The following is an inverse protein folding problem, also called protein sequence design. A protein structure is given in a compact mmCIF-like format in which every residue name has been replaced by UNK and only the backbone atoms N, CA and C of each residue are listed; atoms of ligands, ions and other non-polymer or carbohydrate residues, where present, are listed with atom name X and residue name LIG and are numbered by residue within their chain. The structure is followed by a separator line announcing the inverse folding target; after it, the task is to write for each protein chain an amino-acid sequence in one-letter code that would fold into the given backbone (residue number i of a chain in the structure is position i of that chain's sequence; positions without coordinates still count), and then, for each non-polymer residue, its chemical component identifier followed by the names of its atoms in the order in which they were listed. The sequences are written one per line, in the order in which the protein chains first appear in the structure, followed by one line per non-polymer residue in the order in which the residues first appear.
data_IF_737009314081
#
_entry.id   IF_737009314081
#
_cell.length_a   1.000
_cell.length_b   1.000
_cell.length_c   1.000
_cell.angle_alpha   90.00
_cell.angle_beta   90.00
_cell.angle_gamma   90.00
#
_symmetry.space_group_name_H-M   'P 1'
#
loop_
_entity.id
_entity.type
_entity.pdbx_description
1 polymer ?
#
# COMPACT_ATOMS: atom_id res chain seq x y z
N UNK A 1 -19.36 18.30 -53.44
CA UNK A 1 -18.20 18.61 -52.68
C UNK A 1 -18.53 17.91 -51.42
N UNK A 2 -17.88 17.05 -51.10
CA UNK A 2 -18.02 15.96 -50.06
C UNK A 2 -17.27 16.20 -49.21
N UNK A 3 -17.89 16.43 -47.45
CA UNK A 3 -16.95 16.60 -46.47
C UNK A 3 -16.35 15.65 -45.96
N UNK A 4 -14.64 15.74 -45.80
CA UNK A 4 -14.00 14.87 -45.11
C UNK A 4 -13.95 14.93 -44.02
N UNK A 5 -14.65 13.68 -43.43
CA UNK A 5 -14.51 13.23 -42.00
C UNK A 5 -12.74 12.80 -41.74
N UNK A 6 -11.59 13.58 -40.84
CA UNK A 6 -10.60 13.37 -40.75
C UNK A 6 -11.01 12.35 -39.58
N UNK A 7 -10.89 11.22 -39.75
CA UNK A 7 -10.62 9.93 -38.41
C UNK A 7 -9.72 10.03 -37.27
N UNK A 8 -9.29 10.73 -36.35
CA UNK A 8 -7.94 10.51 -35.79
C UNK A 8 -8.05 9.02 -34.74
N UNK A 9 -7.70 8.17 -35.25
CA UNK A 9 -7.50 7.34 -34.97
C UNK A 9 -6.70 7.68 -33.15
N UNK A 10 -7.43 7.43 -32.05
CA UNK A 10 -6.06 7.15 -30.85
C UNK A 10 -5.78 6.31 -30.75
N UNK A 11 -3.97 6.24 -30.98
CA UNK A 11 -3.32 4.61 -30.74
C UNK A 11 -3.05 4.31 -29.34
N UNK A 12 -3.87 3.16 -29.34
CA UNK A 12 -3.98 2.86 -28.32
C UNK A 12 -1.95 2.30 -27.86
N UNK A 13 -1.95 3.24 -26.65
CA UNK A 13 -0.37 2.60 -26.18
C UNK A 13 -0.74 1.41 -25.74
N UNK A 14 0.26 0.24 -25.92
CA UNK A 14 0.63 -0.67 -25.73
C UNK A 14 1.23 -0.51 -23.90
N UNK A 15 0.33 -0.39 -22.91
CA UNK A 15 0.59 -0.54 -21.49
C UNK A 15 1.51 -1.94 -21.31
N UNK A 16 3.21 -1.88 -21.39
CA UNK A 16 3.93 -2.88 -21.35
C UNK A 16 3.31 -3.73 -19.66
N UNK A 17 3.17 -4.93 -19.71
CA UNK A 17 2.57 -5.82 -18.34
C UNK A 17 3.23 -5.11 -16.83
N UNK A 18 3.07 -4.52 -15.82
CA UNK A 18 3.29 -4.00 -14.79
C UNK A 18 4.46 -5.12 -13.71
N UNK A 19 5.42 -5.04 -13.60
CA UNK A 19 6.61 -5.91 -12.98
C UNK A 19 6.87 -5.24 -11.47
N UNK A 20 6.12 -5.96 -10.94
CA UNK A 20 6.76 -5.33 -9.06
C UNK A 20 7.44 -6.34 -9.07
N UNK A 21 8.19 -6.94 -9.69
CA UNK A 21 9.59 -7.72 -9.35
C UNK A 21 10.81 -6.87 -8.89
N UNK A 22 10.98 -5.55 -10.20
CA UNK A 22 12.33 -4.78 -9.89
C UNK A 22 12.05 -3.31 -8.38
N UNK A 23 10.57 -3.86 -7.80
CA UNK A 23 10.52 -2.76 -6.62
C UNK A 23 10.89 -3.73 -5.71
N UNK A 24 10.69 -4.93 -5.77
CA UNK A 24 11.10 -6.12 -4.17
C UNK A 24 12.36 -6.20 -4.63
N UNK A 25 13.26 -4.85 -3.87
CA UNK A 25 14.66 -5.28 -3.14
C UNK A 25 14.32 -5.45 -2.13
N UNK A 26 14.00 -6.48 -1.40
CA UNK A 26 14.10 -7.66 -0.48
C UNK A 26 14.53 -8.69 -0.49
N UNK A 27 14.81 -8.79 -1.57
CA UNK A 27 15.39 -10.76 -1.66
C UNK A 27 16.69 -10.23 -2.64
N UNK A 28 17.95 -10.96 -1.69
CA UNK A 28 18.78 -11.27 -2.10
C UNK A 28 20.03 -9.94 -2.87
N UNK A 29 20.73 -9.78 -1.50
CA UNK A 29 22.56 -9.40 -1.45
C UNK A 29 22.58 -8.88 0.14
N UNK A 30 22.71 -10.24 0.86
CA UNK A 30 23.94 -9.93 2.24
C UNK A 30 25.01 -10.51 1.83
N UNK A 31 26.27 -9.91 2.01
CA UNK A 31 27.43 -11.21 1.78
C UNK A 31 28.51 -9.56 2.33
N UNK A 32 28.83 -10.02 3.59
CA UNK A 32 30.19 -9.76 4.41
C UNK A 32 30.87 -8.52 4.14
N UNK A 33 31.05 -7.43 5.58
CA UNK A 33 32.76 -7.65 6.10
C UNK A 33 32.20 -6.76 7.47
N UNK A 34 32.43 -7.51 8.59
CA UNK A 34 33.12 -7.33 9.80
C UNK A 34 34.35 -7.70 9.84
N UNK A 35 35.36 -6.81 10.03
CA UNK A 35 36.60 -7.10 10.18
C UNK A 35 37.00 -5.96 11.82
N UNK A 36 37.63 -6.34 12.39
CA UNK A 36 37.92 -6.36 13.55
C UNK A 36 39.09 -5.08 13.66
N UNK A 37 38.96 -3.96 14.42
CA UNK A 37 40.13 -3.56 15.24
C UNK A 37 39.57 -2.26 16.19
N UNK A 38 40.53 -1.58 17.19
CA UNK A 38 41.08 -2.05 18.12
C UNK A 38 41.54 -0.85 19.07
N UNK A 39 42.32 -1.25 20.10
CA UNK A 39 41.87 -0.22 20.98
C UNK A 39 42.86 1.02 21.23
N UNK A 40 42.83 1.89 22.31
CA UNK A 40 43.57 3.06 22.40
C UNK A 40 43.67 4.56 21.20
N UNK A 41 43.52 5.61 21.58
CA UNK A 41 44.37 6.48 22.78
C UNK A 41 43.36 7.46 23.15
N UNK A 42 43.99 7.91 24.50
CA UNK A 42 43.19 9.28 25.45
C UNK A 42 44.47 10.50 24.98
N UNK A 43 44.12 11.89 24.80
CA UNK A 43 44.87 12.86 25.16
C UNK A 43 45.24 13.64 23.93
N UNK A 44 44.65 14.55 23.86
CA UNK A 44 45.03 16.30 24.62
C UNK A 44 43.92 17.21 23.81
N UNK A 45 43.78 18.18 25.22
CA UNK A 45 43.19 19.28 25.58
C UNK A 45 44.15 20.38 24.50
N UNK A 46 43.64 21.13 23.46
CA UNK A 46 44.15 22.88 22.78
C UNK A 46 43.00 23.57 22.49
N UNK A 47 43.12 24.72 23.21
CA UNK A 47 42.21 25.35 22.63
C UNK A 47 42.23 26.20 21.70
N UNK A 48 41.25 26.59 20.89
CA UNK A 48 40.83 27.26 19.92
C UNK A 48 39.14 27.48 19.05
N UNK A 49 38.90 28.89 19.92
CA UNK A 49 37.98 29.60 19.00
C UNK A 49 36.40 28.80 19.08
N UNK A 50 35.82 29.64 19.57
CA UNK A 50 34.18 29.23 19.77
C UNK A 50 33.93 29.92 17.97
N UNK A 51 33.83 29.42 17.57
CA UNK A 51 33.00 29.80 16.11
C UNK A 51 31.56 28.78 16.13
N UNK A 52 30.71 29.68 16.24
CA UNK A 52 29.26 29.37 15.92
C UNK A 52 29.23 28.75 14.69
N UNK A 53 29.49 27.05 14.60
CA UNK A 53 29.45 26.42 13.49
C UNK A 53 27.98 27.08 12.97
N UNK A 54 27.26 27.82 12.12
CA UNK A 54 26.23 27.87 11.06
C UNK A 54 26.00 25.98 10.57
N UNK A 55 25.26 25.44 10.87
CA UNK A 55 25.08 24.18 10.74
C UNK A 55 24.47 24.27 8.86
N UNK A 56 25.13 23.86 8.23
CA UNK A 56 25.25 23.91 6.04
C UNK A 56 23.41 23.39 6.44
N UNK A 57 21.81 24.47 5.98
CA UNK A 57 21.47 23.87 5.65
C UNK A 57 21.44 22.61 5.24
N UNK A 58 20.16 21.78 4.92
CA UNK A 58 20.39 20.27 3.76
C UNK A 58 20.85 20.91 3.04
N UNK A 59 21.79 20.15 2.06
CA UNK A 59 22.42 20.62 0.71
C UNK A 59 20.95 20.50 -0.09
N UNK A 60 20.81 22.07 -1.44
CA UNK A 60 19.65 21.74 -2.06
C UNK A 60 19.90 20.65 -3.20
N UNK A 61 19.09 19.54 -2.83
CA UNK A 61 19.35 18.25 -3.93
C UNK A 61 19.35 17.16 -2.97
N UNK A 62 19.08 17.16 -1.33
CA UNK A 62 18.59 15.95 -0.70
C UNK A 62 17.35 15.52 -0.83
N UNK A 63 16.66 14.40 -1.52
CA UNK A 63 15.78 13.82 -1.92
C UNK A 63 14.59 13.90 -0.92
N UNK A 64 13.48 14.90 -1.34
CA UNK A 64 12.56 15.26 -0.77
C UNK A 64 11.94 13.87 0.01
N UNK A 65 12.79 13.60 1.25
CA UNK A 65 12.24 12.06 2.15
C UNK A 65 10.25 12.40 2.00
N UNK A 66 9.54 11.85 0.92
CA UNK A 66 8.02 11.70 1.22
C UNK A 66 7.79 11.68 2.73
N UNK A 67 6.77 12.05 2.95
CA UNK A 67 6.15 12.25 4.91
C UNK A 67 6.15 10.99 5.00
N UNK A 68 6.12 10.57 5.79
CA UNK A 68 5.42 9.24 6.48
C UNK A 68 4.06 9.46 6.43
N UNK A 69 3.18 8.13 5.84
CA UNK A 69 1.68 7.86 5.64
C UNK A 69 1.51 7.82 6.98
N UNK A 70 0.18 8.09 7.93
CA UNK A 70 -0.46 7.86 8.86
C UNK A 70 -1.54 7.03 8.72
N UNK A 71 -2.36 6.42 9.78
CA UNK A 71 -2.99 5.22 9.87
C UNK A 71 -4.35 6.13 10.35
N UNK A 72 -5.47 5.32 10.34
CA UNK A 72 -6.44 5.98 11.22
C UNK A 72 -6.40 5.09 12.23
N UNK A 73 -6.96 6.12 13.28
CA UNK A 73 -6.51 5.67 14.83
C UNK A 73 -7.80 6.34 15.42
N UNK A 74 -8.87 5.57 16.44
CA UNK A 74 -8.55 3.97 16.52
C UNK A 74 -9.70 3.46 15.25
N UNK A 75 -9.56 2.25 14.90
CA UNK A 75 -10.09 1.24 14.01
C UNK A 75 -10.89 -0.01 14.69
N UNK A 76 -12.35 0.55 14.28
CA UNK A 76 -12.77 -0.49 15.30
C UNK A 76 -12.93 -2.05 14.46
N UNK A 77 -12.13 -2.75 14.62
CA UNK A 77 -11.98 -4.03 13.34
C UNK A 77 -13.59 -4.91 13.56
N UNK A 78 -14.53 -4.99 14.43
CA UNK A 78 -15.89 -5.62 14.11
C UNK A 78 -17.03 -4.43 13.11
N UNK A 79 -16.56 -3.37 13.21
CA UNK A 79 -17.11 -2.52 12.22
C UNK A 79 -16.84 -2.39 11.06
N UNK A 80 -15.20 -3.08 10.73
CA UNK A 80 -14.30 -3.14 9.90
C UNK A 80 -15.46 -4.80 9.33
N UNK A 81 -15.98 -5.61 9.70
CA UNK A 81 -15.76 -6.67 9.60
C UNK A 81 -17.01 -6.80 8.40
N UNK A 82 -16.88 -8.13 7.66
CA UNK A 82 -18.03 -8.58 6.06
C UNK A 82 -17.33 -7.68 5.17
N UNK A 83 -18.55 -7.84 4.02
CA UNK A 83 -17.77 -7.21 3.04
C UNK A 83 -17.69 -6.20 2.32
N UNK A 84 -16.20 -5.72 1.79
CA UNK A 84 -15.67 -4.47 0.86
C UNK A 84 -16.04 -5.17 -0.51
N UNK A 85 -16.19 -4.32 -1.45
CA UNK A 85 -16.25 -3.97 -3.07
C UNK A 85 -14.96 -3.34 -3.33
N UNK A 86 -13.92 -3.87 -3.92
CA UNK A 86 -13.60 -2.87 -4.77
C UNK A 86 -13.20 -1.99 -5.83
N UNK A 87 -13.12 -0.72 -5.92
CA UNK A 87 -13.51 0.35 -6.67
C UNK A 87 -12.64 0.96 -7.45
N UNK A 88 -11.33 0.71 -7.10
CA UNK A 88 -10.40 1.38 -7.41
C UNK A 88 -8.96 0.96 -6.85
N UNK A 89 -7.69 0.45 -7.80
CA UNK A 89 -6.42 -0.36 -7.29
C UNK A 89 -5.52 0.41 -7.76
N UNK A 90 -4.69 -0.13 -7.22
CA UNK A 90 -3.23 0.14 -8.26
C UNK A 90 -2.59 -1.42 -8.66
N UNK A 91 -1.81 -0.78 -9.93
CA UNK A 91 -1.92 -2.51 -10.69
C UNK A 91 -0.86 -3.07 -9.65
N UNK A 92 -1.37 -4.62 -9.60
CA UNK A 92 -0.55 -5.56 -8.77
C UNK A 92 -0.77 -7.03 -9.44
N UNK A 93 0.06 -7.72 -9.34
CA UNK A 93 0.44 -9.00 -10.20
C UNK A 93 -0.77 -10.33 -9.78
N UNK A 94 -1.27 -9.86 -8.41
CA UNK A 94 -1.99 -11.19 -7.87
C UNK A 94 -3.11 -11.29 -8.48
N UNK A 95 -3.81 -10.29 -8.33
CA UNK A 95 -4.88 -9.92 -8.86
C UNK A 95 -5.38 -9.15 -10.75
N UNK A 96 -3.96 -10.06 -11.44
CA UNK A 96 -4.29 -10.08 -13.16
C UNK A 96 -5.12 -10.86 -13.74
N UNK A 97 -5.64 -11.90 -13.18
CA UNK A 97 -6.66 -12.45 -14.28
C UNK A 97 -8.13 -12.03 -13.49
N UNK A 98 -8.10 -10.86 -12.18
CA UNK A 98 -9.39 -10.70 -12.19
C UNK A 98 -10.45 -9.96 -13.16
N UNK A 99 -11.21 -9.71 -13.83
CA UNK A 99 -11.87 -9.46 -15.23
C UNK A 99 -13.17 -8.62 -14.53
N UNK A 100 -13.45 -9.21 -13.62
CA UNK A 100 -14.93 -8.65 -13.16
C UNK A 100 -14.92 -7.78 -11.86
N UNK A 101 -15.83 -7.63 -11.08
CA UNK A 101 -16.47 -7.46 -9.69
C UNK A 101 -15.42 -7.97 -8.57
N UNK A 102 -14.50 -7.27 -8.02
CA UNK A 102 -13.50 -8.00 -6.62
C UNK A 102 -14.37 -7.68 -5.58
N UNK A 103 -14.17 -8.45 -4.65
CA UNK A 103 -14.38 -8.35 -3.23
C UNK A 103 -13.40 -8.83 -1.82
N UNK A 104 -13.48 -8.12 -0.78
CA UNK A 104 -12.55 -8.69 0.41
C UNK A 104 -13.77 -9.00 1.72
N UNK A 105 -13.72 -9.90 2.00
CA UNK A 105 -14.59 -10.58 3.52
C UNK A 105 -13.97 -10.65 4.28
N UNK A 106 -14.14 -9.57 4.97
CA UNK A 106 -13.10 -9.79 6.94
C UNK A 106 -13.89 -10.37 7.74
N UNK A 107 -13.20 -11.47 8.39
CA UNK A 107 -13.99 -11.91 9.65
C UNK A 107 -13.23 -11.83 10.81
N UNK A 108 -12.98 -11.46 11.59
CA UNK A 108 -12.33 -11.30 13.28
C UNK A 108 -12.50 -12.76 13.60
N UNK A 109 -11.62 -12.99 14.25
CA UNK A 109 -10.94 -14.59 14.77
C UNK A 109 -11.09 -14.25 16.42
N UNK A 110 -11.14 -15.60 17.31
CA UNK A 110 -11.22 -15.69 18.31
C UNK A 110 -9.76 -15.35 18.69
N UNK A 111 -8.64 -15.44 17.86
CA UNK A 111 -7.27 -15.39 18.47
C UNK A 111 -6.72 -13.95 18.75
N UNK A 112 -7.84 -13.03 18.22
CA UNK A 112 -7.24 -11.59 17.53
C UNK A 112 -7.33 -11.23 16.17
N UNK A 113 -7.20 -12.46 15.18
CA UNK A 113 -6.64 -12.09 13.86
C UNK A 113 -7.43 -11.88 12.98
N UNK A 114 -7.65 -11.65 11.97
CA UNK A 114 -8.70 -11.60 10.72
C UNK A 114 -8.63 -12.22 9.63
N UNK A 115 -9.94 -13.42 9.39
CA UNK A 115 -9.65 -14.18 8.19
C UNK A 115 -9.79 -12.78 7.20
N UNK A 116 -9.57 -13.22 6.19
CA UNK A 116 -9.39 -12.26 4.77
C UNK A 116 -9.56 -13.25 3.67
N UNK A 117 -10.76 -13.00 2.93
CA UNK A 117 -11.74 -14.10 1.88
C UNK A 117 -11.66 -12.78 0.68
N UNK A 118 -10.58 -12.91 -0.58
CA UNK A 118 -10.39 -12.30 -1.73
C UNK A 118 -11.38 -12.88 -2.89
N UNK A 119 -12.37 -12.39 -3.30
CA UNK A 119 -13.14 -13.08 -4.31
C UNK A 119 -12.92 -12.19 -5.81
N UNK A 120 -12.64 -12.80 -6.68
CA UNK A 120 -13.11 -11.89 -8.10
C UNK A 120 -13.20 -12.52 -9.08
N UNK A 121 -13.85 -12.53 -10.42
CA UNK A 121 -14.39 -13.10 -11.68
C UNK A 121 -13.29 -13.04 -12.49
N UNK A 122 -12.65 -14.22 -13.06
CA UNK A 122 -11.99 -14.30 -13.92
C UNK A 122 -12.65 -14.15 -15.59
N UNK A 123 -11.95 -14.26 -16.48
CA UNK A 123 -12.20 -13.30 -17.72
C UNK A 123 -13.66 -15.07 -18.33
N UNK A 124 -13.16 -15.91 -17.86
CA UNK A 124 -13.90 -17.15 -18.29
C UNK A 124 -15.50 -17.35 -17.68
N UNK A 125 -15.87 -16.44 -16.74
CA UNK A 125 -16.72 -16.65 -15.71
C UNK A 125 -16.31 -17.25 -14.65
N UNK A 126 -15.49 -17.61 -13.97
CA UNK A 126 -14.81 -18.75 -13.06
C UNK A 126 -14.82 -17.35 -11.69
N UNK A 127 -15.24 -17.64 -10.51
CA UNK A 127 -14.04 -17.16 -9.40
C UNK A 127 -13.18 -17.46 -9.16
N UNK A 128 -12.22 -17.06 -8.64
CA UNK A 128 -10.87 -17.19 -8.09
C UNK A 128 -10.89 -16.65 -6.60
N UNK A 129 -10.15 -17.49 -5.86
CA UNK A 129 -10.78 -16.96 -4.25
C UNK A 129 -9.15 -17.11 -3.68
N UNK A 130 -9.10 -16.47 -2.47
CA UNK A 130 -7.63 -16.49 -2.02
C UNK A 130 -8.27 -16.05 -0.28
N UNK A 131 -7.90 -17.39 -0.11
CA UNK A 131 -8.03 -17.13 1.53
C UNK A 131 -6.94 -16.48 2.06
N UNK A 132 -6.81 -15.79 3.29
CA UNK A 132 -5.65 -15.54 3.73
C UNK A 132 -5.46 -14.93 5.57
N UNK A 133 -4.99 -14.58 6.11
CA UNK A 133 -4.51 -13.72 7.74
C UNK A 133 -4.33 -12.60 7.83
N UNK A 134 -4.95 -11.64 8.39
CA UNK A 134 -4.66 -10.04 8.80
C UNK A 134 -4.13 -10.29 10.22
N UNK A 135 -3.39 -9.58 10.77
CA UNK A 135 -2.58 -8.97 11.98
C UNK A 135 -2.79 -7.51 12.39
N UNK A 136 -3.29 -7.23 13.30
CA UNK A 136 -2.82 -5.89 13.68
C UNK A 136 -1.58 -5.45 14.04
N UNK A 137 -0.88 -4.62 13.77
CA UNK A 137 0.90 -4.19 13.98
C UNK A 137 0.76 -2.97 14.96
N UNK A 138 0.98 -2.98 16.53
CA UNK A 138 0.74 -2.13 17.12
C UNK A 138 1.36 -1.11 16.97
N UNK A 139 1.09 0.21 16.73
CA UNK A 139 1.87 1.93 17.03
C UNK A 139 1.84 2.43 18.10
N UNK A 140 3.04 2.97 18.34
CA UNK A 140 3.62 3.28 19.82
C UNK A 140 2.52 4.76 19.95
N UNK A 141 1.64 4.92 20.98
CA UNK A 141 0.98 5.81 21.38
C UNK A 141 -0.45 5.79 20.31
N UNK A 142 -0.80 5.16 19.94
CA UNK A 142 -2.03 5.01 18.96
C UNK A 142 -2.43 3.70 19.18
N UNK A 143 -3.18 3.56 19.86
CA UNK A 143 -4.38 2.24 20.37
C UNK A 143 -5.47 2.01 19.55
N UNK A 144 -5.40 0.89 18.80
CA UNK A 144 -6.58 0.46 17.65
C UNK A 144 -6.13 1.23 16.23
N UNK A 145 -4.58 1.53 16.02
CA UNK A 145 -3.74 1.94 14.84
C UNK A 145 -4.23 0.94 13.72
N UNK A 146 -5.24 1.67 12.77
CA UNK A 146 -5.78 0.47 11.26
C UNK A 146 -4.29 0.28 10.29
N UNK A 147 -3.36 0.10 11.39
CA UNK A 147 -2.01 -0.63 10.56
C UNK A 147 -1.58 -2.29 11.09
N UNK A 148 -2.64 -2.71 9.63
CA UNK A 148 -2.13 -4.27 9.55
C UNK A 148 -0.83 -4.89 8.48
N UNK A 149 -0.98 -5.99 9.28
CA UNK A 149 -0.22 -7.15 8.37
C UNK A 149 -1.09 -8.29 7.75
N UNK A 150 -1.10 -8.27 6.41
CA UNK A 150 -1.70 -9.93 5.51
C UNK A 150 -0.57 -10.99 4.83
N UNK A 151 -1.61 -11.93 5.14
CA UNK A 151 -0.42 -13.09 4.76
C UNK A 151 -1.75 -14.27 4.28
N UNK A 152 -1.46 -14.32 2.84
CA UNK A 152 -1.79 -15.38 1.87
C UNK A 152 -0.96 -17.00 1.62
N UNK A 153 -0.16 -17.07 2.51
CA UNK A 153 1.00 -18.12 2.97
C UNK A 153 0.05 -19.36 3.53
N UNK A 154 0.46 -20.57 3.32
CA UNK A 154 0.55 -21.57 4.34
C UNK A 154 0.64 -20.99 6.15
N UNK A 155 0.13 -21.70 7.06
CA UNK A 155 0.05 -21.18 8.38
C UNK A 155 1.25 -21.52 9.07
N UNK A 156 1.97 -22.78 8.51
CA UNK A 156 3.53 -22.73 9.07
C UNK A 156 4.30 -22.17 8.56
N UNK A 157 4.06 -20.91 7.47
CA UNK A 157 5.26 -20.06 7.07
C UNK A 157 5.26 -18.69 7.62
N UNK A 158 4.26 -18.39 8.79
CA UNK A 158 3.26 -17.53 9.69
C UNK A 158 5.15 -17.30 10.18
N UNK A 159 5.81 -17.91 10.42
CA UNK A 159 7.32 -17.00 11.06
C UNK A 159 8.37 -16.45 10.42
N UNK A 160 7.96 -16.53 8.96
CA UNK A 160 8.89 -15.87 8.45
C UNK A 160 8.61 -14.08 7.73
N UNK A 161 8.94 -13.17 8.13
CA UNK A 161 8.65 -12.01 8.20
C UNK A 161 8.18 -11.59 6.58
N UNK A 162 8.67 -12.20 5.62
CA UNK A 162 8.47 -12.00 4.05
C UNK A 162 7.42 -12.43 3.30
N UNK A 163 6.15 -13.04 4.47
CA UNK A 163 5.31 -13.84 3.61
C UNK A 163 3.96 -12.71 4.14
N UNK A 164 4.54 -11.70 4.69
CA UNK A 164 3.49 -10.77 5.45
C UNK A 164 3.36 -9.30 5.13
N UNK A 165 2.24 -8.80 3.86
CA UNK A 165 2.44 -7.59 3.09
C UNK A 165 1.79 -6.59 4.36
N UNK A 166 1.93 -5.43 4.28
CA UNK A 166 1.80 -4.53 4.78
C UNK A 166 -0.03 -3.76 4.23
N UNK A 167 -0.40 -3.97 5.12
CA UNK A 167 -2.19 -3.55 4.92
C UNK A 167 -2.64 -2.30 5.66
N UNK A 168 -2.34 -0.51 5.47
CA UNK A 168 -2.73 0.67 6.60
C UNK A 168 -3.95 1.02 5.80
N UNK A 169 -4.80 1.09 6.47
CA UNK A 169 -6.06 1.85 6.45
C UNK A 169 -5.85 3.36 6.68
N UNK A 170 -5.60 4.23 5.62
CA UNK A 170 -5.19 5.29 5.07
C UNK A 170 -6.28 6.60 5.54
N UNK A 171 -7.58 5.92 5.47
CA UNK A 171 -9.04 7.01 5.43
C UNK A 171 -9.77 6.13 5.71
N UNK A 172 -10.63 6.22 6.42
CA UNK A 172 -11.78 5.75 6.96
C UNK A 172 -12.84 6.73 7.19
N UNK A 173 -13.96 6.31 6.23
CA UNK A 173 -15.45 7.23 6.74
C UNK A 173 -15.71 6.83 8.30
N UNK A 174 -16.57 7.86 9.07
CA UNK A 174 -17.06 7.67 10.49
C UNK A 174 -18.19 6.42 10.68
N UNK A 175 -18.75 5.54 9.03
CA UNK A 175 -19.79 4.81 9.26
C UNK A 175 -19.49 4.07 8.32
N UNK A 176 -18.09 3.60 8.19
CA UNK A 176 -17.39 2.30 8.04
C UNK A 176 -17.89 1.87 6.63
N UNK A 177 -18.31 2.55 5.23
CA UNK A 177 -18.42 2.61 4.18
C UNK A 177 -17.53 3.00 3.09
N UNK A 178 -16.73 3.47 3.66
CA UNK A 178 -15.68 3.42 2.58
C UNK A 178 -14.31 3.89 3.26
N UNK A 179 -13.31 2.85 2.51
CA UNK A 179 -11.85 3.28 3.26
C UNK A 179 -11.14 3.13 2.07
N UNK A 180 -9.37 3.77 2.13
CA UNK A 180 -8.53 3.82 1.76
C UNK A 180 -7.39 3.39 2.33
N UNK A 181 -7.19 1.87 1.32
CA UNK A 181 -5.96 1.34 2.37
C UNK A 181 -4.88 1.55 1.49
N UNK A 182 -3.30 1.65 1.49
CA UNK A 182 -2.14 1.22 0.55
C UNK A 182 -1.13 0.70 2.15
N UNK A 183 0.10 0.80 0.91
CA UNK A 183 1.26 0.37 1.39
C UNK A 183 2.32 1.78 1.80
N UNK A 184 3.39 1.55 3.21
CA UNK A 184 3.91 2.94 3.19
C UNK A 184 4.66 3.34 1.81
N UNK A 185 5.44 1.84 0.87
CA UNK A 185 6.34 2.66 0.05
C UNK A 185 5.44 3.17 -1.27
N UNK A 186 4.24 3.23 -0.68
CA UNK A 186 2.69 3.73 -1.99
C UNK A 186 2.69 3.01 -3.13
N UNK A 187 3.07 1.62 -3.30
CA UNK A 187 3.37 0.89 -4.50
C UNK A 187 1.48 -0.20 -4.88
N UNK A 188 1.29 -0.08 -3.52
CA UNK A 188 0.11 -0.38 -3.81
C UNK A 188 -1.42 0.45 -3.22
N UNK A 189 -2.07 0.41 -3.48
CA UNK A 189 -3.73 1.16 -2.96
C UNK A 189 -4.76 0.43 -3.46
N UNK A 190 -5.60 0.79 -2.84
CA UNK A 190 -7.29 0.24 -2.81
C UNK A 190 -8.32 1.43 -2.13
N UNK A 191 -9.60 1.45 -3.63
CA UNK A 191 -10.18 1.53 -2.58
C UNK A 191 -11.76 1.07 -2.56
N UNK A 192 -11.61 0.92 -1.31
CA UNK A 192 -12.93 -0.06 -0.83
C UNK A 192 -14.03 0.52 -0.43
N UNK A 193 -15.16 0.03 -0.75
CA UNK A 193 -16.75 0.49 -0.23
C UNK A 193 -17.74 -0.82 -0.22
N UNK A 194 -18.39 -0.38 0.95
CA UNK A 194 -20.02 -1.01 1.16
C UNK A 194 -20.53 -1.30 0.38
N UNK A 195 -20.93 -0.32 -0.80
CA UNK A 195 -21.94 -0.47 -1.67
C UNK A 195 -21.23 -1.20 -3.01
N UNK A 196 -21.58 -2.38 -3.83
CA UNK A 196 -21.01 -2.44 -4.93
C UNK A 196 -20.31 -1.84 -5.82
N UNK A 197 -20.99 -0.59 -6.07
CA UNK A 197 -20.40 0.75 -6.75
C UNK A 197 -20.29 2.25 -6.12
N UNK A 198 -20.07 2.69 -5.95
CA UNK A 198 -19.34 4.07 -5.44
C UNK A 198 -19.63 5.17 -6.62
N UNK A 199 -20.42 6.36 -6.09
CA UNK A 199 -20.40 7.11 -6.98
C UNK A 199 -19.21 8.06 -7.71
N UNK A 200 -19.60 8.59 -8.83
CA UNK A 200 -17.62 9.03 -9.50
C UNK A 200 -17.03 9.83 -8.54
N UNK A 201 -17.96 11.22 -8.29
CA UNK A 201 -17.82 11.97 -7.33
C UNK A 201 -16.75 11.54 -6.13
N UNK A 202 -17.34 10.93 -5.38
CA UNK A 202 -16.92 9.81 -4.06
C UNK A 202 -15.86 9.35 -4.35
N UNK A 203 -15.51 8.29 -5.58
CA UNK A 203 -14.09 7.70 -5.97
C UNK A 203 -13.26 8.82 -5.63
N UNK A 204 -13.27 9.88 -6.89
CA UNK A 204 -12.34 10.29 -6.97
C UNK A 204 -11.61 11.11 -5.95
N UNK A 205 -12.96 11.80 -4.61
CA UNK A 205 -12.50 12.26 -3.57
C UNK A 205 -11.57 11.57 -3.00
N UNK A 206 -11.75 10.04 -3.36
CA UNK A 206 -11.03 9.16 -2.45
C UNK A 206 -9.36 8.96 -3.17
N UNK A 207 -9.45 9.08 -4.62
CA UNK A 207 -7.93 9.41 -5.34
C UNK A 207 -7.41 10.60 -5.62
N UNK A 208 -8.07 11.86 -5.60
CA UNK A 208 -7.30 12.86 -4.99
C UNK A 208 -6.88 13.06 -3.55
N UNK A 209 -7.21 12.61 -2.10
CA UNK A 209 -6.54 12.51 -0.92
C UNK A 209 -5.41 11.42 -1.03
N UNK A 210 -5.95 10.12 -1.85
CA UNK A 210 -4.53 9.45 -2.50
C UNK A 210 -3.29 9.69 -3.36
N UNK A 211 -3.75 10.82 -4.01
CA UNK A 211 -2.79 11.37 -4.58
C UNK A 211 -1.61 12.72 -3.93
N UNK A 212 -2.75 12.93 -3.00
CA UNK A 212 -2.02 14.09 -1.66
C UNK A 212 -0.92 13.49 -0.51
N UNK A 213 -1.32 12.53 -0.36
CA UNK A 213 -0.49 11.49 0.28
C UNK A 213 1.18 10.79 -0.52
N UNK A 214 0.96 11.19 -1.76
CA UNK A 214 2.14 10.79 -3.02
C UNK A 214 1.80 9.39 -3.72
N UNK A 215 0.81 9.05 -3.61
CA UNK A 215 0.47 7.55 -5.00
C UNK A 215 0.29 8.34 -5.98
N UNK A 216 0.54 7.08 -7.28
CA UNK A 216 0.22 7.11 -8.46
C UNK A 216 -0.92 7.24 -8.88
N UNK A 217 -1.96 7.81 -8.65
CA UNK A 217 -3.04 7.46 -9.19
C UNK A 217 -3.81 7.94 -10.84
N UNK A 218 -2.38 7.98 -11.36
CA UNK A 218 -2.37 8.31 -13.35
C UNK A 218 -3.18 6.86 -13.16
N UNK A 219 -2.16 5.59 -12.64
CA UNK A 219 -2.06 4.58 -12.49
C UNK A 219 -3.32 3.67 -12.56
N UNK A 220 -4.04 3.91 -11.26
CA UNK A 220 -4.92 3.58 -11.24
C UNK A 220 -5.82 2.35 -11.92
N UNK A 221 -6.18 1.31 -11.99
CA UNK A 221 -7.19 0.48 -12.68
C UNK A 221 -8.76 0.35 -11.41
N UNK A 222 -9.69 0.82 -12.42
CA UNK A 222 -11.17 0.86 -11.71
C UNK A 222 -11.44 -0.51 -12.19
N UNK A 223 -12.67 -0.94 -10.97
CA UNK A 223 -12.79 -1.94 -10.56
C UNK A 223 -14.50 -2.35 -10.51
N UNK A 224 -15.61 -3.14 -11.37
CA UNK A 224 -16.49 -3.13 -11.20
C UNK A 224 -17.78 -2.20 -11.96
N UNK A 225 -16.78 -1.70 -12.92
CA UNK A 225 -17.89 -0.84 -13.64
C UNK A 225 -18.22 -1.66 -15.29
#
# INVERSE_FOLDING_TARGET
MPFRHRSAAAAAASRAPFDDRRTSQAIGTLATAFVVGGVATWIAMGAGRTARAQLPGPADGAPLMRAPLQVVAPVDLQRYAGIWHEQARLPNRFQKQCAGPVSAEYTPQPDGTVQVLNRCVRPDGHFDEAVGTARVVPVAGQPGAGRLEVRFAPSWLSWLPMVWGDYWILKLDRDYRVALVGTPDREYLWVLSRAPRLEDDALQAELDYAASLGFDTSKVVLTGR
#
